data_IF_256937464770
#
_entry.id   IF_256937464770
#
_cell.length_a   1.000
_cell.length_b   1.000
_cell.length_c   1.000
_cell.angle_alpha   90.00
_cell.angle_beta   90.00
_cell.angle_gamma   90.00
#
_symmetry.space_group_name_H-M   'P 1'
#
loop_
_entity.id
_entity.type
_entity.pdbx_description
1 polymer ?
#
# COMPACT_ATOMS: atom_id res chain seq x y z
N UNK A 1 -11.08 27.42 -28.04
CA UNK A 1 -10.50 27.34 -27.04
C UNK A 1 -10.17 26.05 -26.30
N UNK A 2 -9.68 24.89 -25.96
CA UNK A 2 -9.74 23.71 -24.97
C UNK A 2 -8.63 24.02 -23.93
N UNK A 3 -9.42 24.51 -22.99
CA UNK A 3 -9.09 24.45 -21.68
C UNK A 3 -8.34 22.75 -21.41
N UNK A 4 -6.69 23.38 -21.16
CA UNK A 4 -6.18 22.35 -21.03
C UNK A 4 -5.93 23.06 -19.30
N UNK A 5 -6.85 22.01 -18.72
CA UNK A 5 -7.02 21.97 -16.76
C UNK A 5 -6.26 20.69 -16.91
N UNK A 6 -5.49 20.98 -16.07
CA UNK A 6 -5.80 19.73 -14.58
C UNK A 6 -4.77 18.58 -14.70
N UNK A 7 -3.43 18.31 -15.16
CA UNK A 7 -2.66 17.40 -14.87
C UNK A 7 -1.36 18.14 -14.07
N UNK A 8 -1.42 19.05 -12.97
CA UNK A 8 -0.75 19.50 -12.16
C UNK A 8 -1.11 18.81 -11.00
N UNK A 9 -2.45 18.90 -10.47
CA UNK A 9 -3.20 18.48 -9.19
C UNK A 9 -2.26 16.64 -8.72
N UNK A 10 -2.03 15.63 -10.18
CA UNK A 10 -1.21 14.59 -9.75
C UNK A 10 -0.33 14.69 -9.07
N UNK A 11 0.60 16.02 -9.21
CA UNK A 11 2.07 15.42 -8.49
C UNK A 11 1.85 16.12 -6.95
N UNK A 12 0.91 16.84 -6.42
CA UNK A 12 0.47 17.20 -5.37
C UNK A 12 -0.11 16.06 -4.40
N UNK A 13 -0.50 15.29 -4.52
CA UNK A 13 -1.51 14.33 -3.53
C UNK A 13 -0.31 13.59 -3.10
N UNK A 14 0.74 12.85 -3.58
CA UNK A 14 1.95 11.87 -3.17
C UNK A 14 2.52 13.33 -1.64
N UNK A 15 2.34 14.48 -2.33
CA UNK A 15 3.95 15.01 -1.29
C UNK A 15 2.32 15.60 -0.21
N UNK A 16 1.08 15.93 -0.31
CA UNK A 16 0.13 16.18 0.95
C UNK A 16 0.08 15.44 2.06
N UNK A 17 0.02 13.68 1.10
CA UNK A 17 -0.21 12.45 1.93
C UNK A 17 1.27 12.44 2.88
N UNK A 18 2.50 12.72 2.18
CA UNK A 18 3.37 12.85 3.46
C UNK A 18 3.71 13.88 4.11
N UNK A 19 2.86 15.19 3.75
CA UNK A 19 2.83 15.85 4.80
C UNK A 19 2.16 15.87 5.76
N UNK A 20 0.94 14.78 5.71
CA UNK A 20 0.36 14.11 6.70
C UNK A 20 0.68 13.24 7.80
N UNK A 21 1.13 12.48 7.07
CA UNK A 21 2.40 11.89 7.45
C UNK A 21 3.57 12.21 8.98
N UNK A 22 3.82 13.32 7.86
CA UNK A 22 5.52 14.18 8.45
C UNK A 22 4.63 14.75 10.01
N UNK A 23 3.05 15.37 10.17
CA UNK A 23 2.31 16.09 10.79
C UNK A 23 2.31 14.80 12.33
N UNK A 24 1.82 13.92 11.75
CA UNK A 24 2.11 12.76 12.79
C UNK A 24 3.49 12.32 13.42
N UNK A 25 4.33 12.55 13.16
CA UNK A 25 5.76 11.41 12.94
C UNK A 25 6.51 11.68 14.23
N UNK A 26 6.28 12.87 14.74
CA UNK A 26 6.78 13.06 15.89
C UNK A 26 6.41 12.20 17.30
N UNK A 27 5.06 12.73 17.20
CA UNK A 27 3.73 11.63 18.04
C UNK A 27 4.31 10.24 17.87
N UNK A 28 4.27 9.95 16.70
CA UNK A 28 4.48 8.27 16.58
C UNK A 28 5.59 7.41 16.74
N UNK A 29 6.87 8.65 16.30
CA UNK A 29 7.89 7.84 17.05
C UNK A 29 8.18 7.49 18.74
N UNK A 30 7.46 7.94 19.27
CA UNK A 30 7.07 8.36 20.67
C UNK A 30 6.08 7.57 21.45
N UNK A 31 5.35 6.78 20.34
CA UNK A 31 4.19 5.85 20.54
C UNK A 31 3.21 6.69 21.30
N UNK A 32 3.25 7.74 21.47
CA UNK A 32 2.04 8.73 22.06
C UNK A 32 1.00 8.95 21.28
N UNK A 33 0.41 8.66 20.34
CA UNK A 33 -0.50 8.74 19.48
C UNK A 33 -1.79 8.11 20.46
N UNK A 34 -2.54 9.26 20.65
CA UNK A 34 -4.25 8.85 21.52
C UNK A 34 -4.84 8.73 20.27
N UNK A 35 -5.78 7.70 20.47
CA UNK A 35 -6.77 7.34 19.61
C UNK A 35 -7.40 8.60 19.04
N UNK A 36 -7.92 9.61 19.58
CA UNK A 36 -7.99 11.13 18.76
C UNK A 36 -7.01 11.30 17.70
N UNK A 37 -6.17 11.38 18.07
CA UNK A 37 -4.98 12.02 16.46
C UNK A 37 -4.97 10.36 15.76
N UNK A 38 -5.39 9.26 15.92
CA UNK A 38 -5.38 8.04 15.06
C UNK A 38 -6.69 8.47 14.29
N UNK A 39 -7.41 8.77 14.69
CA UNK A 39 -8.90 9.47 14.21
C UNK A 39 -8.74 10.03 13.26
N UNK A 40 -7.73 11.26 13.72
CA UNK A 40 -7.88 12.82 13.06
C UNK A 40 -6.52 12.18 11.56
N UNK A 41 -5.29 11.42 12.09
CA UNK A 41 -5.43 10.99 11.05
C UNK A 41 -5.76 10.38 10.31
N UNK A 42 -6.55 9.08 10.51
CA UNK A 42 -7.08 8.39 9.51
C UNK A 42 -8.48 9.56 8.46
N UNK A 43 -8.78 10.21 9.29
CA UNK A 43 -9.71 11.23 8.53
C UNK A 43 -8.56 12.07 7.58
N UNK A 44 -7.98 13.03 7.78
CA UNK A 44 -6.92 13.50 6.82
C UNK A 44 -6.49 12.61 5.86
N UNK A 45 -6.30 11.15 5.98
CA UNK A 45 -5.88 10.63 4.86
C UNK A 45 -7.18 9.99 4.03
N UNK A 46 -8.30 9.76 4.61
CA UNK A 46 -9.33 9.68 4.20
C UNK A 46 -9.93 10.82 2.93
N UNK A 47 -9.74 12.11 3.36
CA UNK A 47 -9.80 13.17 2.64
C UNK A 47 -9.42 13.10 1.65
N UNK A 48 -8.00 13.41 1.41
CA UNK A 48 -6.73 12.84 0.62
C UNK A 48 -7.10 11.55 -0.43
N UNK A 49 -7.19 10.56 0.19
CA UNK A 49 -6.92 9.14 -0.72
C UNK A 49 -8.62 8.77 -1.05
N UNK A 50 -9.45 9.25 -0.57
CA UNK A 50 -11.00 8.47 -0.19
C UNK A 50 -11.19 7.50 0.16
N UNK A 51 -12.16 7.47 0.92
CA UNK A 51 -12.72 7.12 2.61
C UNK A 51 -12.19 5.14 2.11
N UNK A 52 -12.67 4.58 1.06
CA UNK A 52 -12.60 3.22 0.89
C UNK A 52 -11.15 2.68 0.68
N UNK A 53 -10.34 3.62 0.23
CA UNK A 53 -8.89 2.83 -0.02
C UNK A 53 -8.20 3.00 1.52
N UNK A 54 -8.93 4.07 2.62
CA UNK A 54 -7.84 4.00 4.15
C UNK A 54 -8.78 2.84 4.41
N UNK A 55 -10.28 2.68 4.63
CA UNK A 55 -10.92 1.57 5.27
C UNK A 55 -10.10 0.23 4.87
N UNK A 56 -9.96 -0.29 3.57
CA UNK A 56 -9.50 -1.82 3.15
C UNK A 56 -8.14 -1.41 3.58
N UNK A 57 -7.18 -0.76 3.49
CA UNK A 57 -5.83 -0.49 3.97
C UNK A 57 -5.70 -0.64 5.70
N UNK A 58 -6.87 -0.27 6.21
CA UNK A 58 -6.98 -0.55 7.73
C UNK A 58 -7.75 -1.61 8.13
N UNK A 59 -8.15 -2.43 7.31
CA UNK A 59 -8.06 -4.10 7.40
C UNK A 59 -7.41 -4.84 7.00
N UNK A 60 -6.41 -4.31 6.20
CA UNK A 60 -5.66 -5.13 6.00
C UNK A 60 -4.45 -5.14 7.35
N UNK A 61 -4.28 -4.05 7.50
CA UNK A 61 -3.65 -4.05 9.61
C UNK A 61 -4.13 -5.15 9.94
N UNK A 62 -6.03 -5.00 10.39
CA UNK A 62 -6.07 -5.80 11.19
C UNK A 62 -6.16 -7.53 10.95
N UNK A 63 -5.92 -7.99 9.15
CA UNK A 63 -7.05 -9.22 9.20
C UNK A 63 -5.34 -10.02 8.82
N UNK A 64 -4.38 -9.56 8.18
CA UNK A 64 -3.22 -9.68 7.49
C UNK A 64 -1.83 -9.59 8.55
N UNK A 65 -0.88 -10.55 7.70
CA UNK A 65 0.69 -10.90 8.29
C UNK A 65 1.46 -10.24 7.43
N UNK A 66 2.17 -9.42 8.09
CA UNK A 66 3.31 -8.78 7.71
C UNK A 66 4.51 -9.32 7.84
N UNK A 67 5.39 -10.03 6.88
CA UNK A 67 6.70 -10.50 6.84
C UNK A 67 7.38 -9.36 6.17
N UNK A 68 8.61 -8.73 7.04
CA UNK A 68 9.79 -8.25 6.79
C UNK A 68 10.85 -9.11 7.00
N UNK A 69 11.21 -9.16 5.16
CA UNK A 69 12.47 -9.84 4.94
C UNK A 69 13.75 -8.62 4.97
N UNK A 70 14.57 -9.24 5.73
CA UNK A 70 16.21 -8.64 5.57
C UNK A 70 16.78 -9.37 5.00
N UNK A 71 18.37 -8.86 4.73
CA UNK A 71 19.23 -9.81 4.10
C UNK A 71 20.30 -9.97 5.68
N UNK A 72 20.95 -10.72 5.64
CA UNK A 72 21.80 -11.55 6.01
C UNK A 72 22.92 -10.11 6.28
N UNK A 73 22.79 -9.83 7.21
CA UNK A 73 24.59 -8.54 7.80
C UNK A 73 23.35 -7.19 6.80
N UNK A 74 22.23 -7.01 6.60
CA UNK A 74 21.82 -6.24 6.67
C UNK A 74 20.35 -6.17 7.11
N UNK A 75 20.44 -4.75 8.12
CA UNK A 75 18.94 -4.33 8.68
C UNK A 75 17.88 -3.71 7.93
N UNK A 76 18.09 -3.61 6.71
CA UNK A 76 17.11 -2.50 5.65
C UNK A 76 16.11 -3.67 5.60
N UNK A 77 14.88 -3.68 5.86
CA UNK A 77 14.14 -4.20 5.17
C UNK A 77 13.98 -3.97 3.61
N UNK A 78 13.94 -5.54 3.22
CA UNK A 78 14.47 -5.22 1.61
C UNK A 78 13.48 -5.96 0.71
N UNK A 79 12.01 -6.48 1.19
CA UNK A 79 10.66 -7.32 1.32
C UNK A 79 9.76 -7.11 2.19
N UNK A 80 8.61 -6.87 1.62
CA UNK A 80 7.36 -7.09 2.59
C UNK A 80 6.45 -7.98 2.05
N UNK A 81 5.94 -9.25 2.55
CA UNK A 81 4.86 -9.78 1.94
C UNK A 81 3.77 -9.54 2.93
N UNK A 82 2.45 -9.22 2.78
CA UNK A 82 1.11 -9.13 3.29
C UNK A 82 0.38 -10.42 2.70
N UNK A 83 0.52 -11.18 3.65
CA UNK A 83 -0.38 -12.69 3.33
C UNK A 83 -1.75 -13.19 4.40
N UNK A 84 -2.57 -13.15 3.64
CA UNK A 84 -3.85 -14.21 4.78
C UNK A 84 -4.39 -15.29 3.71
N UNK A 85 -4.27 -16.33 4.44
CA UNK A 85 -4.53 -17.95 3.91
C UNK A 85 -3.27 -17.96 2.77
N UNK A 86 -4.21 -17.92 1.15
CA UNK A 86 -3.04 -18.17 0.32
C UNK A 86 -3.25 -16.92 -0.79
N UNK A 87 -3.97 -15.75 -0.12
CA UNK A 87 -3.45 -14.34 -0.64
C UNK A 87 -1.87 -14.04 0.07
N UNK A 88 -1.19 -13.64 -1.23
CA UNK A 88 -0.12 -13.04 -0.41
C UNK A 88 0.35 -11.82 -1.79
N UNK A 89 1.16 -10.78 -1.24
CA UNK A 89 1.11 -9.95 -1.81
C UNK A 89 2.58 -9.10 -1.05
N UNK A 90 3.72 -9.16 -2.17
CA UNK A 90 4.81 -8.05 -1.91
C UNK A 90 4.89 -7.03 -2.17
N UNK A 91 5.88 -6.33 -1.75
CA UNK A 91 6.18 -5.24 -1.78
C UNK A 91 7.35 -4.76 -1.60
N UNK A 92 8.25 -3.93 -2.45
CA UNK A 92 9.73 -3.35 -1.84
C UNK A 92 9.43 -1.99 -1.31
N UNK A 93 9.45 -2.05 0.05
CA UNK A 93 9.85 -0.36 0.84
C UNK A 93 10.40 0.15 -0.04
N UNK A 94 9.92 2.09 -0.31
CA UNK A 94 10.32 2.66 -0.72
C UNK A 94 9.97 2.63 -2.39
N UNK A 95 9.49 1.29 -2.78
CA UNK A 95 9.25 1.33 -4.23
C UNK A 95 7.50 1.51 -4.27
N UNK A 96 7.14 2.58 -4.46
CA UNK A 96 5.75 2.64 -4.70
C UNK A 96 4.99 1.92 -5.97
N UNK A 97 5.04 0.29 -6.07
CA UNK A 97 4.62 -0.66 -6.91
C UNK A 97 3.87 -1.63 -6.45
N UNK A 98 3.19 -2.25 -6.90
CA UNK A 98 2.25 -3.45 -6.03
C UNK A 98 1.63 -3.62 -7.65
N UNK A 99 1.20 -5.11 -7.22
CA UNK A 99 0.84 -6.20 -8.46
C UNK A 99 -0.86 -6.25 -8.66
N UNK A 100 -1.15 -5.91 -7.68
CA UNK A 100 -2.71 -6.06 -7.32
C UNK A 100 -3.01 -5.53 -8.35
N UNK A 101 -4.88 -5.94 -8.94
CA UNK A 101 -5.11 -5.24 -9.74
C UNK A 101 -5.45 -3.68 -9.81
N UNK A 102 -6.17 -3.71 -8.53
CA UNK A 102 -6.50 -1.92 -8.27
C UNK A 102 -4.97 -1.01 -8.82
N UNK A 103 -3.95 -1.58 -8.16
CA UNK A 103 -2.87 -0.72 -8.51
C UNK A 103 -2.78 -0.75 -9.92
N UNK A 104 -2.79 -1.87 -10.88
CA UNK A 104 -2.31 -1.97 -11.96
C UNK A 104 -3.70 -1.29 -12.76
N UNK A 105 -4.98 -1.19 -12.41
CA UNK A 105 -5.79 -0.48 -13.40
C UNK A 105 -6.00 1.04 -12.62
N UNK A 106 -6.20 1.24 -11.55
CA UNK A 106 -6.50 2.40 -11.27
C UNK A 106 -5.42 3.69 -10.53
N UNK A 107 -3.84 2.68 -10.57
CA UNK A 107 -2.43 3.58 -10.45
C UNK A 107 -2.11 3.84 -11.54
N UNK A 108 -1.41 2.52 -12.33
CA UNK A 108 -0.79 2.18 -13.82
C UNK A 108 -1.96 2.75 -15.00
N UNK A 109 -3.88 2.90 -14.91
CA UNK A 109 -4.54 3.05 -15.55
C UNK A 109 -4.00 2.23 -16.85
N UNK A 110 -3.98 0.87 -16.51
CA UNK A 110 -3.57 -0.21 -17.41
C UNK A 110 -4.95 -0.68 -17.86
N UNK A 111 -5.38 -0.96 -19.44
CA UNK A 111 -6.80 -2.01 -19.41
C UNK A 111 -6.96 -3.11 -18.02
N UNK A 112 -8.25 -3.01 -17.98
CA UNK A 112 -8.73 -4.51 -17.71
C UNK A 112 -8.45 -5.50 -17.82
N UNK A 113 -7.20 -6.74 -17.61
CA UNK A 113 -7.35 -7.98 -18.49
C UNK A 113 -6.28 -7.86 -19.50
N UNK A 114 -5.30 -7.05 -19.54
CA UNK A 114 -4.02 -7.03 -20.17
C UNK A 114 -2.48 -7.83 -20.25
N UNK A 115 -2.56 -7.66 -18.61
CA UNK A 115 -1.87 -8.24 -17.87
C UNK A 115 -1.69 -9.74 -17.07
N UNK A 116 -3.08 -9.77 -17.07
CA UNK A 116 -3.32 -11.20 -16.37
C UNK A 116 -4.04 -11.71 -17.02
N UNK A 117 -3.68 -13.14 -18.15
CA UNK A 117 -5.02 -13.90 -18.31
C UNK A 117 -5.50 -15.28 -17.32
N UNK A 118 -4.92 -14.93 -16.33
CA UNK A 118 -5.34 -15.75 -15.42
C UNK A 118 -6.05 -15.69 -14.45
N UNK A 119 -6.96 -14.84 -14.29
CA UNK A 119 -7.60 -13.44 -14.02
C UNK A 119 -9.59 -14.62 -14.22
N UNK A 120 -10.01 -15.35 -13.62
CA UNK A 120 -11.30 -15.37 -14.48
C UNK A 120 -12.03 -14.45 -14.28
N UNK A 121 -12.59 -14.37 -15.93
CA UNK A 121 -13.58 -13.24 -16.29
C UNK A 121 -15.02 -13.88 -15.55
N UNK A 122 -15.26 -13.16 -14.55
CA UNK A 122 -16.74 -13.94 -14.03
C UNK A 122 -16.53 -13.94 -12.55
N UNK A 123 -15.40 -13.73 -11.23
CA UNK A 123 -15.67 -13.07 -10.54
C UNK A 123 -16.18 -11.88 -10.20
N UNK A 124 -17.39 -11.65 -9.13
CA UNK A 124 -17.78 -10.32 -9.23
C UNK A 124 -16.53 -9.33 -8.38
N UNK A 125 -15.95 -8.30 -9.21
CA UNK A 125 -14.79 -8.16 -9.67
C UNK A 125 -14.62 -6.99 -7.80
N UNK A 126 -13.69 -7.01 -7.27
CA UNK A 126 -13.18 -6.83 -5.75
C UNK A 126 -13.14 -5.17 -6.09
N UNK A 127 -13.48 -4.97 -7.47
CA UNK A 127 -13.59 -3.22 -8.04
C UNK A 127 -14.96 -2.96 -8.06
N UNK A 128 -16.16 -3.75 -8.42
CA UNK A 128 -17.58 -3.52 -8.55
C UNK A 128 -17.70 -2.51 -7.22
N UNK A 129 -17.49 -2.57 -6.10
CA UNK A 129 -18.20 -1.79 -4.63
C UNK A 129 -17.12 -0.59 -5.22
N UNK A 130 -16.33 -0.13 -5.38
CA UNK A 130 -15.58 1.09 -5.91
C UNK A 130 -16.67 2.42 -6.55
N UNK A 131 -16.55 3.27 -6.39
CA UNK A 131 -17.07 4.57 -6.64
C UNK A 131 -16.66 4.93 -7.97
N UNK A 132 -16.66 6.06 -9.16
CA UNK A 132 -16.48 6.77 -9.80
C UNK A 132 -14.94 7.40 -9.62
N UNK A 133 -15.19 8.19 -8.40
CA UNK A 133 -14.27 9.09 -8.08
C UNK A 133 -12.78 8.46 -8.02
N UNK A 134 -12.84 6.72 -6.97
CA UNK A 134 -11.95 6.04 -6.67
C UNK A 134 -11.33 5.72 -7.62
N UNK A 135 -11.40 6.12 -9.30
CA UNK A 135 -10.81 5.08 -10.29
C UNK A 135 -9.48 5.93 -11.07
N UNK A 136 -8.96 6.81 -10.36
CA UNK A 136 -7.93 8.05 -10.20
C UNK A 136 -7.30 7.29 -8.92
N UNK A 137 -6.29 6.90 -8.29
CA UNK A 137 -5.14 6.59 -7.29
C UNK A 137 -3.91 6.63 -7.45
N UNK A 138 -3.52 7.71 -6.67
CA UNK A 138 -2.07 6.99 -6.94
C UNK A 138 -1.02 6.35 -6.10
N UNK A 139 -2.09 5.43 -5.29
CA UNK A 139 -1.52 4.38 -4.65
C UNK A 139 -2.74 3.28 -4.48
N UNK A 140 -2.33 2.32 -3.57
CA UNK A 140 -3.10 1.19 -3.59
C UNK A 140 -3.25 1.08 -2.29
N UNK A 141 -4.45 0.05 -1.61
CA UNK A 141 -4.70 -0.56 -0.75
C UNK A 141 -3.27 -1.01 0.10
N UNK A 142 -2.47 -1.85 -0.47
CA UNK A 142 -1.15 -2.52 -0.03
C UNK A 142 0.00 -1.97 0.23
N UNK A 143 0.16 -0.70 -0.58
CA UNK A 143 1.10 0.36 -0.11
C UNK A 143 0.82 1.06 0.57
N UNK A 144 -0.53 1.83 0.88
CA UNK A 144 -1.08 2.59 2.21
C UNK A 144 -0.82 1.92 3.56
N UNK A 145 -1.47 0.32 3.66
CA UNK A 145 -1.06 -0.30 4.79
C UNK A 145 0.15 -0.58 5.24
N UNK A 146 1.16 -1.01 4.07
CA UNK A 146 2.39 -1.00 4.68
C UNK A 146 2.84 0.03 5.05
N UNK A 147 2.85 1.12 4.68
CA UNK A 147 3.24 2.74 5.23
C UNK A 147 2.58 3.40 6.73
N UNK A 148 1.16 2.72 6.38
CA UNK A 148 0.33 2.65 7.83
C UNK A 148 0.82 1.51 9.32
N UNK A 149 1.04 0.65 8.52
CA UNK A 149 1.95 -0.47 9.11
C UNK A 149 3.78 0.22 9.93
N UNK A 150 3.85 0.69 9.18
CA UNK A 150 5.71 0.82 9.38
C UNK A 150 5.18 2.47 10.64
N UNK A 151 4.70 3.12 9.86
CA UNK A 151 4.38 4.35 10.45
C UNK A 151 3.94 4.21 12.04
N UNK A 152 3.09 3.48 12.33
CA UNK A 152 1.99 3.45 13.43
C UNK A 152 3.05 2.30 14.60
N UNK A 153 4.24 1.76 13.51
CA UNK A 153 4.92 0.79 14.54
C UNK A 153 3.99 -0.33 14.82
N UNK A 154 3.11 -0.87 14.17
CA UNK A 154 2.73 -1.97 14.78
C UNK A 154 3.68 -2.97 15.01
N UNK A 155 3.72 -3.53 16.20
CA UNK A 155 4.68 -4.62 16.69
C UNK A 155 3.65 -5.55 17.20
N UNK A 156 3.16 -6.41 17.09
CA UNK A 156 2.06 -7.27 17.52
C UNK A 156 1.97 -8.75 17.00
N UNK A 157 1.29 -10.25 17.23
CA UNK A 157 1.58 -11.33 16.40
C UNK A 157 1.17 -11.57 15.02
N UNK A 158 1.04 -10.27 14.49
CA UNK A 158 0.69 -10.21 12.85
C UNK A 158 1.99 -9.87 12.28
N UNK A 159 2.96 -9.35 12.71
CA UNK A 159 3.91 -8.84 12.34
C UNK A 159 5.51 -9.96 12.50
N UNK A 160 5.83 -10.11 11.60
CA UNK A 160 7.29 -11.20 11.70
C UNK A 160 8.64 -10.42 10.80
N UNK A 161 9.27 -10.85 11.27
CA UNK A 161 10.75 -10.46 10.78
C UNK A 161 11.54 -11.60 10.55
N UNK A 162 12.35 -11.59 9.03
CA UNK A 162 12.56 -13.05 8.46
C UNK A 162 14.16 -12.52 8.04
N UNK A 163 15.09 -13.05 8.29
CA UNK A 163 16.56 -12.69 7.73
C UNK A 163 16.80 -14.12 6.80
N UNK A 164 16.83 -13.71 5.61
CA UNK A 164 17.32 -14.61 4.36
C UNK A 164 18.86 -14.21 3.89
N UNK A 165 19.11 -14.93 2.95
CA UNK A 165 20.50 -15.06 2.46
C UNK A 165 20.36 -13.92 1.48
N UNK A 166 21.65 -13.09 0.79
CA UNK A 166 20.68 -12.60 -0.14
C UNK A 166 20.59 -12.84 -1.90
N UNK A 167 20.88 -13.93 -2.17
CA UNK A 167 20.16 -14.90 -3.38
C UNK A 167 18.22 -15.09 -3.38
N UNK A 168 17.70 -15.26 -2.20
CA UNK A 168 16.87 -15.58 -1.67
C UNK A 168 15.54 -14.13 -1.76
N UNK A 169 16.30 -13.16 -1.27
CA UNK A 169 16.14 -12.39 -1.82
C UNK A 169 16.24 -11.05 -2.93
N UNK A 170 16.75 -11.38 -3.45
CA UNK A 170 17.19 -11.34 -5.04
C UNK A 170 15.76 -10.98 -5.91
N UNK A 171 15.75 -13.19 -5.47
CA UNK A 171 14.28 -14.03 -6.70
C UNK A 171 13.50 -13.30 -5.50
N UNK A 172 12.83 -12.99 -4.47
CA UNK A 172 11.58 -12.41 -3.71
C UNK A 172 11.60 -10.85 -4.58
N UNK A 173 12.62 -10.12 -4.55
CA UNK A 173 12.82 -8.41 -5.61
C UNK A 173 12.21 -8.92 -6.77
N UNK A 174 12.89 -10.23 -7.70
CA UNK A 174 12.69 -10.19 -9.02
C UNK A 174 11.03 -10.66 -8.84
N UNK A 175 10.54 -11.21 -8.24
CA UNK A 175 9.15 -11.63 -8.21
C UNK A 175 8.03 -10.71 -8.15
N UNK A 176 8.78 -9.54 -7.53
CA UNK A 176 7.76 -8.65 -7.26
C UNK A 176 7.34 -7.61 -8.94
N UNK A 177 8.48 -7.72 -9.58
CA UNK A 177 8.29 -7.01 -10.83
C UNK A 177 8.13 -8.41 -12.16
N UNK A 178 7.55 -9.78 -11.56
CA UNK A 178 7.47 -10.84 -12.72
C UNK A 178 5.78 -11.12 -12.82
N UNK A 179 5.37 -11.13 -14.29
CA UNK A 179 4.03 -11.47 -14.26
C UNK A 179 3.92 -12.58 -14.50
#
# INVERSE_FOLDING_TARGET
MAFESDNTTSCFVPHLVDQVFQLYRSKAETKSLTGEERGQLFYDLSTLLGQELVLRSLHLLDDHNFTFFHAKNNRSVRVVEISKGNEIFRLIPGVSFCQCEFFQCHVLQLPRGILYHDVPSGQPGILEDWSEESRVSYTCQHILALRLHQFLKHTGRKTTEQTLKKEDIKELQTDVFRD
#
